data_IF_148944631600
#
_entry.id   IF_148944631600
#
_cell.length_a   1.000
_cell.length_b   1.000
_cell.length_c   1.000
_cell.angle_alpha   90.00
_cell.angle_beta   90.00
_cell.angle_gamma   90.00
#
_symmetry.space_group_name_H-M   'P 1'
#
loop_
_entity.id
_entity.type
_entity.pdbx_description
1 polymer ?
#
# COMPACT_ATOMS: atom_id res chain seq x y z
N UNK A 1 -26.56 -8.47 51.67
CA UNK A 1 -26.73 -7.72 50.63
C UNK A 1 -26.04 -7.65 49.61
N UNK A 2 -26.37 -7.88 48.50
CA UNK A 2 -25.83 -7.69 47.12
C UNK A 2 -25.53 -6.38 46.83
N UNK A 3 -24.16 -5.92 46.50
CA UNK A 3 -23.95 -4.42 46.19
C UNK A 3 -24.21 -4.29 45.03
N UNK A 4 -25.43 -4.19 43.72
CA UNK A 4 -25.29 -3.96 42.72
C UNK A 4 -24.81 -2.83 42.44
N UNK A 5 -23.81 -2.99 42.04
CA UNK A 5 -22.90 -1.59 41.31
C UNK A 5 -23.63 -1.24 40.05
N UNK A 6 -24.28 0.11 40.62
CA UNK A 6 -25.29 0.66 39.53
C UNK A 6 -24.20 0.89 38.14
N UNK A 7 -24.32 -0.13 36.83
CA UNK A 7 -23.85 0.01 35.91
C UNK A 7 -23.95 1.82 35.36
N UNK A 8 -22.56 2.24 35.61
CA UNK A 8 -22.93 3.74 34.61
C UNK A 8 -23.23 3.52 33.09
N UNK A 9 -24.42 3.96 33.50
CA UNK A 9 -25.36 4.21 31.98
C UNK A 9 -24.72 5.40 30.49
N UNK A 10 -23.60 6.38 31.45
CA UNK A 10 -23.17 7.07 30.39
C UNK A 10 -21.79 6.28 29.93
N UNK A 11 -21.33 5.32 30.26
CA UNK A 11 -19.96 4.39 29.94
C UNK A 11 -20.23 3.99 28.02
N UNK A 12 -19.63 4.38 27.68
CA UNK A 12 -19.87 4.14 25.90
C UNK A 12 -17.85 3.56 25.88
N UNK A 13 -18.06 2.50 24.91
CA UNK A 13 -16.58 2.69 24.41
C UNK A 13 -17.17 2.78 22.70
N UNK A 14 -15.63 2.95 22.49
CA UNK A 14 -15.28 3.25 20.81
C UNK A 14 -14.37 2.70 20.02
N UNK A 15 -14.90 1.79 19.23
CA UNK A 15 -13.78 1.52 18.51
C UNK A 15 -13.68 2.25 17.18
N UNK A 16 -12.74 2.56 16.83
CA UNK A 16 -12.36 3.57 15.85
C UNK A 16 -10.61 3.34 15.59
N UNK A 17 -10.52 3.99 14.18
CA UNK A 17 -9.36 3.63 13.75
C UNK A 17 -8.05 4.91 13.52
N UNK A 18 -7.83 5.63 12.88
CA UNK A 18 -6.39 6.17 12.64
C UNK A 18 -6.46 7.62 12.42
N UNK A 19 -7.56 8.12 11.99
CA UNK A 19 -8.41 8.96 11.85
C UNK A 19 -8.72 9.83 13.04
N UNK A 20 -7.29 10.37 13.66
CA UNK A 20 -8.00 10.91 14.79
C UNK A 20 -8.92 12.41 15.48
N UNK A 21 -8.79 12.88 13.94
CA UNK A 21 -9.92 14.12 14.31
C UNK A 21 -11.38 13.78 14.21
N UNK A 22 -11.41 12.66 13.55
CA UNK A 22 -13.00 12.31 13.52
C UNK A 22 -13.16 11.12 14.78
N UNK A 23 -12.31 10.65 15.50
CA UNK A 23 -12.05 10.63 17.13
C UNK A 23 -12.35 11.26 18.12
N UNK A 24 -11.51 12.49 17.93
CA UNK A 24 -11.97 13.41 19.09
C UNK A 24 -13.04 13.92 19.19
N UNK A 25 -13.39 14.28 17.60
CA UNK A 25 -14.98 15.11 17.48
C UNK A 25 -16.20 14.19 17.78
N UNK A 26 -15.96 12.52 17.71
CA UNK A 26 -17.00 11.82 18.47
C UNK A 26 -16.72 11.74 20.03
N UNK A 27 -15.86 11.74 21.11
CA UNK A 27 -15.78 11.99 22.09
C UNK A 27 -16.03 13.30 22.43
N UNK A 28 -16.05 14.50 21.73
CA UNK A 28 -16.63 15.82 22.33
C UNK A 28 -17.77 15.38 21.83
N UNK A 29 -18.60 14.81 20.67
CA UNK A 29 -19.72 14.97 20.92
C UNK A 29 -20.71 14.21 22.21
N UNK A 30 -20.14 13.04 21.94
CA UNK A 30 -20.48 11.82 23.25
C UNK A 30 -20.43 12.42 24.53
N UNK A 31 -19.41 13.30 25.06
CA UNK A 31 -19.32 14.34 26.12
C UNK A 31 -21.03 15.41 26.27
N UNK A 32 -20.73 15.96 25.09
CA UNK A 32 -21.83 16.86 24.78
C UNK A 32 -23.28 16.53 24.88
N UNK A 33 -23.33 14.93 25.22
CA UNK A 33 -24.71 14.63 25.60
C UNK A 33 -24.63 13.64 26.98
N UNK A 34 -23.87 14.24 27.56
CA UNK A 34 -23.84 13.47 28.59
C UNK A 34 -23.09 12.06 28.83
N UNK A 35 -22.51 11.26 27.94
CA UNK A 35 -21.44 10.35 28.14
C UNK A 35 -20.82 10.01 28.48
N UNK A 36 -19.60 9.14 28.66
CA UNK A 36 -18.30 9.26 28.92
C UNK A 36 -18.11 8.05 27.98
N UNK A 37 -17.20 8.51 26.81
CA UNK A 37 -16.13 7.72 26.15
C UNK A 37 -15.39 7.15 27.15
N UNK A 38 -15.24 5.80 27.18
CA UNK A 38 -14.15 5.14 27.80
C UNK A 38 -12.76 5.24 27.16
N UNK A 39 -11.76 5.95 27.54
CA UNK A 39 -10.45 5.85 27.18
C UNK A 39 -9.88 4.33 27.02
N UNK A 40 -8.48 4.36 26.44
CA UNK A 40 -8.12 3.27 25.74
C UNK A 40 -7.56 2.37 27.30
N UNK A 41 -6.53 3.32 27.72
CA UNK A 41 -5.81 3.06 29.11
C UNK A 41 -6.75 2.76 30.29
N UNK A 42 -8.22 3.78 30.68
CA UNK A 42 -9.33 3.18 31.38
C UNK A 42 -9.81 1.41 30.99
N UNK A 43 -9.54 0.95 29.88
CA UNK A 43 -9.60 0.12 29.32
C UNK A 43 -9.17 -1.19 30.31
N UNK A 44 -7.37 -0.98 29.76
CA UNK A 44 -6.47 -1.69 30.46
C UNK A 44 -6.43 -1.67 32.18
N UNK A 45 -6.85 -0.46 32.45
CA UNK A 45 -6.67 -0.26 34.11
C UNK A 45 -8.13 -1.44 34.33
N UNK A 46 -9.16 -1.71 33.99
CA UNK A 46 -10.24 -2.47 33.93
C UNK A 46 -9.76 -3.95 33.96
N UNK A 47 -9.12 -4.18 32.90
CA UNK A 47 -8.26 -6.15 33.29
C UNK A 47 -7.39 -6.05 34.83
N UNK A 48 -7.04 -5.19 34.98
CA UNK A 48 -5.94 -5.21 36.66
C UNK A 48 -4.93 -5.47 36.21
N UNK A 49 -4.52 -5.67 35.23
CA UNK A 49 -3.08 -6.31 34.96
C UNK A 49 -2.39 -5.38 34.12
N UNK A 50 -1.17 -5.32 34.70
CA UNK A 50 0.11 -4.40 33.70
C UNK A 50 0.03 -4.44 32.58
N UNK A 51 0.13 -5.23 31.90
CA UNK A 51 0.34 -5.65 29.84
C UNK A 51 -0.63 -6.85 29.63
N UNK A 52 -1.90 -6.67 30.15
CA UNK A 52 -3.19 -7.51 29.12
C UNK A 52 -2.94 -8.02 27.77
N UNK A 53 -3.13 -8.78 27.52
CA UNK A 53 -3.55 -9.14 25.78
C UNK A 53 -4.68 -8.03 25.38
N UNK A 54 -4.16 -7.91 24.18
CA UNK A 54 -5.48 -6.66 23.41
C UNK A 54 -6.85 -7.59 24.10
N UNK A 55 -7.19 -8.76 23.39
CA UNK A 55 -8.49 -9.71 23.68
C UNK A 55 -8.77 -9.00 25.16
N UNK A 56 -8.40 -9.23 26.02
CA UNK A 56 -8.46 -9.10 27.66
C UNK A 56 -8.90 -7.72 27.39
N UNK A 57 -8.17 -6.72 27.22
CA UNK A 57 -8.97 -5.38 27.11
C UNK A 57 -10.05 -4.80 26.71
N UNK A 58 -10.40 -5.50 25.06
CA UNK A 58 -11.52 -5.36 24.80
C UNK A 58 -13.18 -6.14 25.28
N UNK A 59 -12.63 -7.17 26.27
CA UNK A 59 -13.53 -7.80 26.59
C UNK A 59 -14.16 -7.01 28.17
N UNK A 60 -12.81 -6.94 28.56
CA UNK A 60 -13.57 -5.63 30.12
C UNK A 60 -14.09 -3.95 29.63
N UNK A 61 -13.22 -3.46 28.00
CA UNK A 61 -14.58 -2.62 27.84
C UNK A 61 -15.41 -2.96 27.09
N UNK A 62 -16.20 -3.84 26.88
CA UNK A 62 -17.74 -4.44 26.42
C UNK A 62 -18.42 -5.10 27.56
N UNK A 63 -17.57 -5.25 28.53
CA UNK A 63 -18.27 -5.86 29.90
C UNK A 63 -19.14 -4.27 30.72
N UNK A 64 -17.69 -3.20 30.49
CA UNK A 64 -18.31 -2.12 31.73
C UNK A 64 -18.95 -0.97 30.91
N UNK A 65 -19.19 -0.84 29.29
CA UNK A 65 -19.50 -0.29 28.78
C UNK A 65 -20.87 -0.05 28.22
N UNK A 66 -21.55 0.36 28.41
CA UNK A 66 -23.32 0.88 28.36
C UNK A 66 -23.60 0.68 26.88
N UNK A 67 -22.86 1.10 25.91
CA UNK A 67 -22.80 0.40 24.32
C UNK A 67 -21.89 0.77 23.80
N UNK A 68 -21.52 0.04 22.36
CA UNK A 68 -20.92 -0.26 21.98
C UNK A 68 -20.57 1.09 20.66
N UNK A 69 -19.72 2.16 20.04
CA UNK A 69 -19.63 2.48 19.19
C UNK A 69 -18.91 2.13 17.99
N UNK A 70 -18.76 1.52 17.12
CA UNK A 70 -17.81 1.09 15.69
C UNK A 70 -18.12 1.99 14.74
N UNK A 71 -16.99 3.55 15.58
CA UNK A 71 -16.45 4.49 13.98
C UNK A 71 -15.97 4.05 12.68
N UNK A 72 -16.64 3.81 11.80
CA UNK A 72 -16.08 3.31 10.72
C UNK A 72 -15.85 4.58 9.69
N UNK A 73 -14.61 4.52 9.40
CA UNK A 73 -14.10 5.87 8.45
C UNK A 73 -13.11 5.51 7.52
N UNK A 74 -12.62 6.01 6.57
CA UNK A 74 -11.91 5.43 5.35
C UNK A 74 -10.44 5.43 5.54
N UNK A 75 -10.14 4.75 6.45
CA UNK A 75 -8.50 5.50 6.92
C UNK A 75 -7.35 4.49 5.75
N UNK A 76 -8.72 3.08 5.12
CA UNK A 76 -7.69 2.31 4.21
C UNK A 76 -8.05 2.06 3.13
N UNK A 77 -7.59 1.82 1.83
CA UNK A 77 -7.97 1.17 0.41
C UNK A 77 -7.97 0.24 0.09
N UNK A 78 -8.57 -0.96 0.11
CA UNK A 78 -9.03 -2.03 -0.64
C UNK A 78 -9.60 -2.25 -1.99
N UNK A 79 -9.37 -3.39 -2.30
CA UNK A 79 -10.10 -4.08 -3.86
C UNK A 79 -10.43 -5.70 -3.99
N UNK A 80 -11.35 -6.02 -4.03
CA UNK A 80 -11.19 -7.82 -4.52
C UNK A 80 -10.43 -8.05 -5.41
N UNK A 81 -9.77 -8.99 -5.24
CA UNK A 81 -8.59 -9.25 -6.19
C UNK A 81 -9.37 -9.77 -7.67
N UNK A 82 -9.73 -9.64 -8.74
CA UNK A 82 -9.97 -9.27 -10.30
C UNK A 82 -10.62 -10.65 -10.75
N UNK A 83 -10.03 -11.61 -10.33
CA UNK A 83 -10.09 -13.44 -10.52
C UNK A 83 -11.38 -14.01 -9.91
N UNK A 84 -11.41 -13.02 -8.65
CA UNK A 84 -12.62 -13.67 -7.50
C UNK A 84 -13.61 -12.62 -7.80
N UNK A 85 -13.62 -11.79 -8.52
CA UNK A 85 -14.94 -11.01 -9.05
C UNK A 85 -16.15 -11.48 -10.05
N UNK A 86 -16.94 -10.77 -10.15
CA UNK A 86 -18.34 -11.93 -10.53
C UNK A 86 -18.20 -11.65 -12.06
N UNK A 87 -17.84 -10.67 -12.57
CA UNK A 87 -18.03 -9.84 -13.81
C UNK A 87 -16.69 -9.08 -14.20
N UNK A 88 -16.20 -8.86 -15.23
CA UNK A 88 -15.99 -7.57 -16.14
C UNK A 88 -16.60 -6.70 -15.23
N UNK A 89 -15.67 -5.52 -14.83
CA UNK A 89 -16.10 -4.19 -14.39
C UNK A 89 -16.56 -4.60 -12.77
N UNK A 90 -16.94 -5.68 -12.25
CA UNK A 90 -17.32 -5.76 -10.83
C UNK A 90 -16.60 -4.60 -10.11
N UNK A 91 -17.56 -3.75 -9.36
CA UNK A 91 -17.42 -2.73 -8.69
C UNK A 91 -16.36 -3.00 -7.23
N UNK A 92 -16.54 -4.14 -6.83
CA UNK A 92 -15.72 -4.99 -5.86
C UNK A 92 -14.26 -4.64 -5.80
N UNK A 93 -14.17 -4.83 -7.17
CA UNK A 93 -12.58 -5.24 -7.94
C UNK A 93 -12.16 -3.83 -7.75
N UNK A 94 -12.71 -2.70 -7.58
CA UNK A 94 -12.02 -1.96 -7.73
C UNK A 94 -11.54 -0.72 -6.13
N UNK A 95 -10.31 -0.17 -6.28
CA UNK A 95 -9.93 0.41 -5.14
C UNK A 95 -11.06 1.52 -4.22
N UNK A 96 -11.96 0.77 -3.41
CA UNK A 96 -12.68 1.66 -2.53
C UNK A 96 -12.33 2.10 -1.24
N UNK A 97 -12.34 2.99 -0.34
CA UNK A 97 -11.98 3.72 0.88
C UNK A 97 -12.71 2.28 1.94
N UNK A 98 -12.27 1.69 3.06
CA UNK A 98 -12.75 1.28 3.99
C UNK A 98 -11.90 1.58 4.92
N UNK A 99 -13.08 1.23 6.17
CA UNK A 99 -12.07 1.14 7.72
C UNK A 99 -11.32 0.04 7.91
N UNK A 100 -10.87 0.38 8.65
CA UNK A 100 -9.02 -0.49 9.41
C UNK A 100 -9.30 -1.58 9.19
N UNK A 101 -8.63 -3.27 8.84
CA UNK A 101 -9.31 -4.98 9.28
C UNK A 101 -9.46 -4.48 10.99
N UNK A 102 -8.84 -3.90 11.82
CA UNK A 102 -8.66 -3.76 12.97
C UNK A 102 -9.79 -3.40 13.44
N UNK A 103 -10.57 -2.16 13.19
CA UNK A 103 -11.94 -1.86 13.75
C UNK A 103 -12.83 -2.67 12.79
N UNK A 104 -12.90 -3.28 11.60
CA UNK A 104 -13.75 -4.56 11.67
C UNK A 104 -13.63 -5.51 11.81
N UNK A 105 -12.64 -6.07 12.29
CA UNK A 105 -12.50 -7.27 13.50
C UNK A 105 -12.79 -6.96 14.89
N UNK A 106 -12.92 -5.92 15.55
CA UNK A 106 -13.21 -5.63 16.76
C UNK A 106 -14.60 -5.41 16.79
N UNK A 107 -15.31 -4.65 16.00
CA UNK A 107 -16.63 -4.67 14.81
C UNK A 107 -17.52 -6.29 15.52
N UNK A 108 -16.85 -7.17 14.21
CA UNK A 108 -17.20 -8.59 14.41
C UNK A 108 -17.28 -8.93 16.22
N UNK A 109 -16.57 -8.46 17.23
CA UNK A 109 -16.29 -9.40 18.29
C UNK A 109 -17.33 -8.82 19.03
N UNK A 110 -17.58 -7.02 19.33
CA UNK A 110 -18.73 -6.58 19.68
C UNK A 110 -20.21 -6.85 19.32
N UNK A 111 -20.30 -7.05 18.07
CA UNK A 111 -21.79 -7.49 17.27
C UNK A 111 -22.01 -8.89 18.00
N UNK A 112 -20.74 -9.92 17.80
CA UNK A 112 -21.29 -11.26 18.50
C UNK A 112 -21.23 -11.13 20.12
N UNK A 113 -20.69 -10.73 20.73
CA UNK A 113 -20.96 -10.87 21.82
C UNK A 113 -22.05 -9.63 22.76
N UNK A 114 -22.46 -8.27 21.91
CA UNK A 114 -24.03 -7.85 21.84
C UNK A 114 -24.14 -6.94 20.74
N UNK A 115 -25.52 -7.84 20.24
CA UNK A 115 -25.72 -6.94 18.53
C UNK A 115 -26.62 -5.73 19.39
N UNK A 116 -27.57 -5.79 20.36
CA UNK A 116 -28.70 -5.10 20.70
C UNK A 116 -28.06 -3.62 21.47
N UNK A 117 -26.73 -3.50 21.71
CA UNK A 117 -25.96 -1.98 22.48
C UNK A 117 -25.00 -1.85 21.60
N UNK A 118 -24.69 -2.51 20.36
CA UNK A 118 -23.34 -2.17 19.58
C UNK A 118 -24.20 -1.02 18.23
N UNK A 119 -23.55 0.23 18.21
CA UNK A 119 -24.16 0.79 17.01
C UNK A 119 -23.31 1.40 16.24
N UNK A 120 -23.36 0.57 14.89
CA UNK A 120 -22.72 1.40 13.41
C UNK A 120 -22.74 2.21 13.48
N UNK A 121 -21.17 3.20 13.30
CA UNK A 121 -21.28 5.03 12.66
C UNK A 121 -20.31 4.70 11.53
N UNK A 122 -20.97 5.29 10.39
CA UNK A 122 -20.00 5.76 8.96
C UNK A 122 -19.77 7.31 8.88
N UNK A 123 -19.05 7.31 8.65
CA UNK A 123 -18.23 9.28 8.44
C UNK A 123 -16.91 8.84 6.86
N UNK A 124 -18.21 9.74 5.68
CA UNK A 124 -17.24 9.82 4.74
C UNK A 124 -17.88 8.41 3.54
N UNK A 125 -17.16 7.91 2.79
CA UNK A 125 -17.34 7.04 1.74
C UNK A 125 -16.16 5.71 2.53
N UNK A 126 -17.40 4.58 2.80
CA UNK A 126 -16.97 3.66 3.45
C UNK A 126 -17.61 2.18 2.60
N UNK A 127 -16.76 1.60 1.73
CA UNK A 127 -17.31 0.61 1.32
C UNK A 127 -17.79 -0.64 2.16
N UNK A 128 -19.43 -1.20 1.47
CA UNK A 128 -19.80 -1.96 2.24
C UNK A 128 -19.47 -3.22 2.78
N UNK A 129 -19.28 -3.53 3.76
CA UNK A 129 -19.24 -4.67 4.15
C UNK A 129 -20.28 -5.72 4.73
N UNK A 130 -19.81 -6.67 3.81
CA UNK A 130 -21.32 -7.33 3.01
C UNK A 130 -22.08 -8.02 4.25
N UNK A 131 -21.64 -8.88 5.36
CA UNK A 131 -21.97 -9.47 6.37
C UNK A 131 -23.13 -8.81 7.22
N UNK A 132 -22.67 -7.23 7.21
CA UNK A 132 -23.59 -6.49 8.42
C UNK A 132 -24.81 -5.60 7.02
N UNK A 133 -24.85 -5.94 5.88
CA UNK A 133 -25.93 -5.76 4.95
C UNK A 133 -27.08 -6.13 5.63
N UNK A 134 -27.24 -6.33 6.58
CA UNK A 134 -28.46 -6.66 7.64
C UNK A 134 -28.92 -5.81 8.59
N UNK A 135 -27.73 -4.81 8.99
CA UNK A 135 -27.81 -4.15 10.15
C UNK A 135 -27.72 -2.54 9.45
N UNK A 136 -28.53 -1.98 10.15
CA UNK A 136 -28.14 -0.29 9.90
C UNK A 136 -27.59 0.32 10.55
N UNK A 137 -26.02 1.05 9.46
CA UNK A 137 -25.13 1.81 9.86
C UNK A 137 -26.27 3.30 10.30
N UNK A 138 -25.63 4.64 11.09
CA UNK A 138 -25.84 5.42 10.95
C UNK A 138 -24.47 6.21 10.16
N UNK A 139 -24.91 6.83 8.66
CA UNK A 139 -24.18 7.85 8.34
C UNK A 139 -24.48 8.84 8.96
N UNK A 140 -23.35 9.62 9.69
CA UNK A 140 -22.76 10.39 10.46
C UNK A 140 -22.69 11.45 9.88
N UNK A 141 -22.73 13.41 9.84
CA UNK A 141 -22.45 14.48 8.68
C UNK A 141 -22.55 15.34 10.02
N UNK A 142 -22.34 16.41 9.76
CA UNK A 142 -22.28 17.72 10.53
C UNK A 142 -23.93 18.30 10.86
N UNK A 143 -25.05 17.52 10.11
CA UNK A 143 -26.50 17.63 10.06
C UNK A 143 -26.57 17.34 11.19
N UNK A 144 -27.81 18.44 12.07
CA UNK A 144 -28.25 18.38 13.32
C UNK A 144 -28.87 16.90 13.49
N UNK A 145 -29.12 16.43 11.95
CA UNK A 145 -30.97 15.31 12.10
C UNK A 145 -29.77 14.07 11.99
N UNK A 146 -28.64 14.00 11.36
CA UNK A 146 -28.01 13.00 11.62
C UNK A 146 -27.43 12.65 12.89
N UNK A 147 -27.30 13.66 13.94
CA UNK A 147 -26.33 13.87 15.38
C UNK A 147 -27.60 13.32 15.87
N UNK A 148 -29.05 13.76 16.32
CA UNK A 148 -30.07 13.42 16.62
C UNK A 148 -30.36 11.60 16.52
N UNK A 149 -29.93 11.41 15.52
CA UNK A 149 -29.88 10.00 14.95
C UNK A 149 -29.32 9.18 15.55
N UNK A 150 -27.90 9.31 15.83
CA UNK A 150 -26.84 8.83 16.74
C UNK A 150 -27.47 8.69 18.24
N UNK A 151 -27.55 9.80 18.94
CA UNK A 151 -28.19 10.09 20.03
C UNK A 151 -29.72 9.32 20.47
N UNK A 152 -30.45 9.28 19.45
CA UNK A 152 -31.82 7.93 19.39
C UNK A 152 -31.37 6.98 19.65
N UNK A 153 -30.15 6.39 18.89
CA UNK A 153 -29.40 4.83 19.16
C UNK A 153 -29.24 4.45 19.95
N UNK A 154 -27.98 5.26 20.79
CA UNK A 154 -27.79 5.53 21.97
C UNK A 154 -28.17 5.42 23.40
N UNK A 155 -29.09 6.33 23.32
CA UNK A 155 -30.61 6.09 23.86
C UNK A 155 -31.28 4.56 24.16
N UNK A 156 -31.82 4.31 22.74
CA UNK A 156 -32.30 2.97 22.59
C UNK A 156 -31.38 1.70 23.77
N UNK A 157 -30.01 2.00 23.08
CA UNK A 157 -29.44 1.03 23.57
C UNK A 157 -28.66 0.82 25.03
N UNK A 158 -29.64 1.84 25.74
CA UNK A 158 -29.46 2.09 27.23
C UNK A 158 -28.47 3.31 27.44
N UNK A 159 -28.12 4.32 26.71
CA UNK A 159 -27.28 4.90 27.18
C UNK A 159 -28.59 6.23 28.14
N UNK A 160 -27.75 6.96 28.71
CA UNK A 160 -28.46 8.09 29.74
C UNK A 160 -28.34 9.36 29.02
N UNK A 161 -28.43 9.80 27.61
CA UNK A 161 -28.56 10.78 27.00
C UNK A 161 -29.16 11.65 27.42
N UNK A 162 -28.43 13.26 27.16
CA UNK A 162 -28.77 14.38 27.42
C UNK A 162 -29.15 15.12 26.11
N UNK A 163 -29.91 15.56 26.25
CA UNK A 163 -30.64 16.49 24.69
C UNK A 163 -30.92 17.82 25.12
N UNK A 164 -30.82 17.87 26.40
CA UNK A 164 -31.06 19.41 26.93
C UNK A 164 -30.04 20.70 26.45
N UNK A 165 -30.29 21.93 25.69
CA UNK A 165 -29.69 22.70 25.55
C UNK A 165 -29.19 21.94 23.77
N UNK A 166 -28.60 23.27 23.17
CA UNK A 166 -28.46 23.18 21.56
C UNK A 166 -27.21 22.85 21.53
N UNK A 167 -25.44 23.29 22.49
CA UNK A 167 -24.38 22.91 22.09
C UNK A 167 -24.15 21.95 21.54
N UNK A 168 -24.56 20.96 21.82
CA UNK A 168 -24.42 19.93 21.38
C UNK A 168 -24.65 19.39 19.83
N UNK A 169 -25.70 19.81 18.87
CA UNK A 169 -25.68 20.47 17.91
C UNK A 169 -24.61 20.49 16.95
N UNK A 170 -24.12 21.20 16.88
CA UNK A 170 -22.46 21.49 16.42
C UNK A 170 -21.26 20.72 16.79
N UNK A 171 -21.34 20.34 17.72
CA UNK A 171 -20.19 19.87 18.83
C UNK A 171 -18.83 18.87 18.47
N UNK A 172 -18.04 18.93 17.75
CA UNK A 172 -17.45 17.69 17.21
C UNK A 172 -17.37 18.22 15.61
N UNK A 173 -16.21 18.07 14.40
CA UNK A 173 -16.46 18.05 12.84
C UNK A 173 -16.39 16.49 12.69
N UNK A 174 -18.10 16.27 11.70
CA UNK A 174 -18.30 15.29 11.07
C UNK A 174 -17.97 15.43 9.54
N UNK A 175 -17.17 16.72 9.20
CA UNK A 175 -16.84 16.46 7.95
C UNK A 175 -16.01 15.40 7.23
N UNK A 176 -16.72 14.63 5.94
CA UNK A 176 -16.27 13.24 5.51
C UNK A 176 -14.46 13.29 5.10
N UNK A 177 -13.78 12.81 5.39
CA UNK A 177 -12.33 12.71 4.74
C UNK A 177 -12.76 12.82 3.29
N UNK A 178 -11.42 13.72 2.79
CA UNK A 178 -11.29 14.08 0.64
C UNK A 178 -11.21 12.20 0.25
N UNK A 179 -11.80 11.99 -0.86
CA UNK A 179 -11.58 10.89 -1.42
C UNK A 179 -10.05 10.42 -1.46
N UNK A 180 -9.31 9.11 -1.02
CA UNK A 180 -8.23 8.86 -1.14
C UNK A 180 -7.29 9.21 -2.33
N UNK A 181 -5.83 8.96 -2.43
CA UNK A 181 -5.69 9.76 -3.90
C UNK A 181 -4.74 10.65 -3.52
N UNK A 182 -5.05 12.05 -2.75
CA UNK A 182 -4.95 13.45 -3.43
C UNK A 182 -5.00 13.98 -4.34
N UNK A 183 -6.13 14.05 -5.29
CA UNK A 183 -6.75 13.94 -6.41
C UNK A 183 -5.69 13.43 -7.84
N UNK A 184 -4.88 11.77 -7.03
CA UNK A 184 -4.78 11.48 -7.89
C UNK A 184 -5.78 9.80 -8.09
N UNK A 185 -5.46 9.45 -9.24
CA UNK A 185 -6.83 7.83 -9.34
C UNK A 185 -5.80 7.29 -8.44
N UNK A 186 -6.44 6.55 -8.34
CA UNK A 186 -5.90 5.15 -7.45
C UNK A 186 -5.81 4.21 -8.41
N UNK A 187 -4.32 4.23 -8.69
CA UNK A 187 -3.95 3.52 -9.78
C UNK A 187 -3.84 2.08 -9.14
N UNK A 188 -3.85 0.58 -9.71
CA UNK A 188 -3.70 -1.01 -9.26
C UNK A 188 -2.18 -0.84 -9.17
N UNK A 189 -1.08 -0.67 -8.34
CA UNK A 189 0.12 -1.11 -8.78
C UNK A 189 -0.18 -2.69 -8.69
N UNK A 190 -0.42 -3.23 -9.84
CA UNK A 190 0.06 -5.14 -10.59
C UNK A 190 1.32 -5.07 -10.46
N UNK A 191 1.79 -6.17 -9.50
CA UNK A 191 3.19 -6.52 -9.77
C UNK A 191 3.29 -7.02 -11.09
N UNK A 192 4.29 -6.37 -11.77
CA UNK A 192 4.54 -6.94 -13.31
C UNK A 192 4.67 -8.01 -12.99
N UNK A 193 3.65 -8.71 -13.84
CA UNK A 193 4.12 -9.93 -14.59
C UNK A 193 5.14 -9.91 -15.24
N UNK A 194 6.48 -9.37 -14.24
CA UNK A 194 7.94 -9.61 -15.58
C UNK A 194 8.13 -11.10 -16.45
N UNK A 195 7.74 -11.01 -17.78
CA UNK A 195 7.86 -11.66 -18.41
C UNK A 195 8.95 -12.87 -17.59
N UNK A 196 9.24 -13.78 -17.57
CA UNK A 196 10.29 -14.88 -16.93
C UNK A 196 11.49 -14.40 -17.36
N UNK A 197 12.44 -13.67 -16.81
CA UNK A 197 13.43 -13.07 -16.88
C UNK A 197 14.22 -14.00 -17.80
N UNK A 198 14.92 -13.34 -19.66
CA UNK A 198 15.37 -14.22 -20.44
C UNK A 198 16.62 -15.00 -19.14
N UNK A 199 16.93 -15.74 -19.56
CA UNK A 199 18.60 -16.77 -19.40
C UNK A 199 19.24 -15.91 -19.35
N UNK A 200 19.43 -15.68 -20.52
CA UNK A 200 20.14 -14.30 -20.71
C UNK A 200 19.91 -13.00 -21.39
N UNK A 201 20.27 -11.97 -20.46
CA UNK A 201 19.13 -10.58 -21.32
C UNK A 201 21.00 -9.51 -20.91
N UNK A 202 21.17 -9.29 -22.34
CA UNK A 202 22.68 -8.17 -21.84
C UNK A 202 21.93 -6.44 -21.97
N UNK A 203 23.17 -6.00 -21.57
CA UNK A 203 23.12 -4.36 -21.63
C UNK A 203 24.45 -3.69 -21.56
N UNK A 204 24.48 -2.69 -22.44
CA UNK A 204 25.80 -2.09 -22.42
C UNK A 204 26.05 -0.80 -21.85
N UNK A 205 27.18 -0.64 -21.54
CA UNK A 205 27.42 0.63 -21.08
C UNK A 205 28.85 1.08 -21.60
N UNK A 206 28.85 2.10 -22.20
CA UNK A 206 29.63 2.68 -22.82
C UNK A 206 30.65 3.44 -21.91
N UNK A 207 32.04 3.98 -21.74
CA UNK A 207 32.50 4.59 -20.68
C UNK A 207 33.99 5.35 -21.16
N UNK A 208 33.59 6.60 -21.74
CA UNK A 208 34.54 7.74 -22.65
C UNK A 208 35.72 8.00 -21.05
N UNK A 209 36.52 7.54 -21.00
CA UNK A 209 37.76 8.15 -20.34
C UNK A 209 38.81 9.12 -20.63
N UNK A 210 38.74 9.93 -21.69
CA UNK A 210 39.13 11.16 -21.28
C UNK A 210 40.73 11.19 -21.80
N UNK A 211 41.34 12.02 -22.48
CA UNK A 211 42.75 12.23 -22.37
C UNK A 211 43.65 10.82 -22.89
N UNK A 212 44.87 10.36 -22.76
CA UNK A 212 45.51 9.19 -23.36
C UNK A 212 44.94 7.75 -23.03
N UNK A 213 43.75 8.08 -22.33
CA UNK A 213 43.35 6.30 -22.14
C UNK A 213 42.15 5.87 -22.90
N UNK A 214 42.39 4.26 -22.64
CA UNK A 214 41.83 3.79 -23.39
C UNK A 214 40.42 3.42 -22.99
N UNK A 215 39.54 3.66 -23.85
CA UNK A 215 37.95 3.70 -23.14
C UNK A 215 37.40 2.21 -22.97
N UNK A 216 36.36 2.50 -22.31
CA UNK A 216 35.64 1.12 -21.76
C UNK A 216 34.65 0.59 -22.07
N UNK A 217 34.00 -0.60 -22.29
CA UNK A 217 32.43 -1.10 -22.67
C UNK A 217 32.14 -1.83 -21.74
N UNK A 218 31.63 -1.73 -20.57
CA UNK A 218 30.86 -2.41 -19.79
C UNK A 218 29.69 -3.91 -20.21
N UNK A 219 29.64 -5.10 -20.41
CA UNK A 219 28.95 -6.25 -20.80
C UNK A 219 28.10 -6.73 -19.79
N UNK A 220 27.18 -6.34 -19.70
CA UNK A 220 26.08 -6.47 -18.45
C UNK A 220 25.01 -7.49 -18.45
N UNK A 221 24.99 -8.96 -17.70
CA UNK A 221 24.24 -9.81 -18.02
C UNK A 221 23.16 -9.42 -16.77
N UNK A 222 21.84 -9.01 -17.28
CA UNK A 222 20.58 -8.95 -16.71
C UNK A 222 20.18 -10.09 -16.89
N UNK A 223 20.44 -10.96 -17.39
CA UNK A 223 19.29 -12.61 -17.66
C UNK A 223 19.61 -13.44 -16.16
N UNK A 224 19.10 -14.63 -15.97
CA UNK A 224 19.09 -15.26 -14.26
C UNK A 224 19.97 -16.38 -14.78
N UNK A 225 20.91 -16.59 -15.81
CA UNK A 225 21.99 -17.76 -15.90
C UNK A 225 23.25 -17.09 -16.17
N UNK A 226 24.22 -17.90 -15.81
CA UNK A 226 25.52 -17.79 -16.68
C UNK A 226 25.61 -17.59 -17.83
N UNK A 227 26.26 -16.65 -18.58
CA UNK A 227 26.51 -16.32 -19.72
C UNK A 227 27.90 -17.18 -20.35
N UNK A 228 28.49 -17.76 -20.96
CA UNK A 228 29.52 -18.40 -21.33
C UNK A 228 29.99 -17.78 -22.45
N UNK A 229 31.44 -17.65 -23.26
CA UNK A 229 31.98 -17.69 -24.38
C UNK A 229 31.41 -16.28 -24.96
N UNK A 230 31.29 -15.22 -24.26
CA UNK A 230 30.28 -13.85 -25.05
C UNK A 230 31.21 -13.24 -25.64
N UNK A 231 30.95 -13.23 -27.11
CA UNK A 231 31.74 -12.39 -27.63
C UNK A 231 30.73 -10.97 -28.56
N UNK A 232 31.44 -9.96 -29.00
CA UNK A 232 31.03 -9.00 -29.50
C UNK A 232 31.14 -8.76 -30.76
N UNK A 233 30.37 -8.42 -31.48
CA UNK A 233 30.32 -7.95 -33.19
C UNK A 233 29.62 -6.10 -33.59
N UNK A 234 30.47 -5.16 -33.87
CA UNK A 234 30.08 -3.82 -34.24
C UNK A 234 29.67 -3.95 -35.66
N UNK A 235 28.95 -3.60 -36.29
CA UNK A 235 28.89 -3.05 -37.85
C UNK A 235 30.33 -2.09 -38.11
N UNK A 236 30.51 -2.55 -39.45
CA UNK A 236 31.74 -1.86 -40.06
C UNK A 236 32.13 -0.39 -40.10
N UNK A 237 30.78 0.02 -40.09
CA UNK A 237 30.47 1.48 -39.75
C UNK A 237 30.83 2.52 -38.62
N UNK A 238 30.58 1.65 -37.65
CA UNK A 238 30.67 1.86 -36.01
C UNK A 238 31.74 3.00 -35.83
N UNK A 239 31.56 3.75 -35.01
CA UNK A 239 33.08 4.44 -34.26
C UNK A 239 33.46 4.19 -33.16
N UNK A 240 33.28 2.78 -32.97
CA UNK A 240 33.99 1.70 -32.42
C UNK A 240 34.98 0.57 -32.65
N UNK A 241 35.83 0.62 -32.05
CA UNK A 241 36.85 -0.06 -32.55
C UNK A 241 36.98 -1.48 -31.63
N UNK A 242 36.74 -2.81 -31.49
CA UNK A 242 36.91 -3.82 -31.07
C UNK A 242 37.84 -4.68 -31.85
N UNK A 243 38.49 -4.68 -32.64
CA UNK A 243 39.07 -5.55 -33.67
C UNK A 243 40.56 -5.52 -33.42
N UNK A 244 40.39 -4.55 -33.05
CA UNK A 244 42.33 -3.67 -33.00
C UNK A 244 42.68 -4.66 -31.29
N UNK A 245 42.23 -5.40 -30.33
CA UNK A 245 42.15 -5.99 -29.33
C UNK A 245 42.13 -7.80 -29.62
N UNK A 246 41.92 -7.97 -30.80
CA UNK A 246 41.86 -9.45 -30.93
C UNK A 246 40.69 -10.24 -31.09
N UNK A 247 39.65 -9.26 -30.80
CA UNK A 247 37.86 -9.82 -30.69
C UNK A 247 38.09 -10.31 -29.28
N UNK A 248 37.77 -9.61 -28.39
CA UNK A 248 37.73 -10.33 -26.48
C UNK A 248 36.81 -11.70 -26.70
N UNK A 249 36.84 -12.66 -26.10
CA UNK A 249 35.90 -13.15 -26.01
C UNK A 249 36.45 -13.59 -24.46
N UNK A 250 34.66 -12.93 -23.99
CA UNK A 250 34.54 -13.06 -22.15
C UNK A 250 34.18 -14.63 -21.84
N UNK A 251 35.17 -14.98 -20.94
CA UNK A 251 34.67 -16.50 -20.73
C UNK A 251 33.56 -16.65 -20.30
N UNK A 252 33.15 -16.01 -18.91
CA UNK A 252 32.00 -16.21 -18.54
C UNK A 252 31.27 -14.68 -18.11
N UNK A 253 29.93 -14.39 -17.87
CA UNK A 253 29.26 -13.05 -17.30
C UNK A 253 28.10 -13.82 -16.44
N UNK A 254 28.19 -14.24 -14.74
CA UNK A 254 27.27 -14.51 -14.36
C UNK A 254 26.01 -13.50 -14.41
N UNK A 255 24.57 -14.01 -13.87
CA UNK A 255 23.63 -13.37 -14.41
C UNK A 255 23.71 -12.49 -12.89
N UNK A 256 22.05 -12.01 -13.07
CA UNK A 256 21.62 -11.02 -11.93
C UNK A 256 22.26 -9.74 -11.99
N UNK A 257 22.72 -9.14 -12.88
CA UNK A 257 23.65 -7.95 -13.75
C UNK A 257 24.70 -7.63 -12.73
N UNK A 258 25.42 -8.61 -13.04
CA UNK A 258 27.13 -8.87 -13.09
C UNK A 258 27.34 -8.40 -14.65
N UNK A 259 28.91 -7.73 -14.43
CA UNK A 259 29.24 -7.49 -15.67
C UNK A 259 31.26 -7.40 -15.96
N UNK A 260 31.41 -7.55 -16.65
CA UNK A 260 32.75 -7.17 -17.84
C UNK A 260 33.13 -6.43 -18.20
N UNK A 261 34.17 -5.40 -17.76
CA UNK A 261 34.60 -4.32 -18.47
C UNK A 261 35.74 -4.62 -19.47
N UNK A 262 35.42 -4.48 -20.76
CA UNK A 262 36.37 -4.44 -21.66
C UNK A 262 37.07 -3.00 -22.11
N UNK A 263 37.99 -3.40 -23.01
CA UNK A 263 38.63 -2.04 -23.85
C UNK A 263 38.13 -2.06 -24.74
N UNK A 264 37.94 -0.89 -25.69
CA UNK A 264 37.44 -0.33 -26.73
C UNK A 264 38.20 0.86 -27.01
N UNK A 265 38.13 1.15 -28.54
CA UNK A 265 38.86 2.32 -28.75
C UNK A 265 37.99 3.03 -29.81
N UNK A 266 37.73 4.50 -29.50
CA UNK A 266 36.27 5.26 -30.48
C UNK A 266 37.47 5.94 -31.47
N UNK A 267 37.13 5.29 -32.69
CA UNK A 267 37.78 5.95 -33.91
C UNK A 267 37.61 7.53 -34.03
N UNK A 268 36.75 8.21 -33.00
CA UNK A 268 36.77 9.62 -33.43
C UNK A 268 38.02 10.29 -32.71
N UNK A 269 38.34 9.66 -31.76
CA UNK A 269 39.35 10.14 -30.75
C UNK A 269 41.12 9.67 -31.56
N UNK A 270 41.05 8.83 -32.83
CA UNK A 270 42.35 8.37 -33.33
C UNK A 270 42.11 8.90 -34.72
N UNK A 271 41.33 9.09 -35.04
CA UNK A 271 41.50 9.10 -36.50
C UNK A 271 40.37 10.44 -37.10
N UNK A 272 39.66 11.28 -36.37
CA UNK A 272 38.72 11.78 -36.99
C UNK A 272 37.36 11.13 -36.87
N UNK A 273 36.70 12.23 -36.98
CA UNK A 273 35.33 11.65 -37.68
C UNK A 273 34.65 11.64 -38.81
N UNK A 274 35.35 10.34 -39.54
CA UNK A 274 35.34 10.23 -40.82
C UNK A 274 34.19 9.46 -41.10
N UNK A 275 32.56 10.43 -41.01
CA UNK A 275 31.83 9.52 -41.28
C UNK A 275 31.43 8.38 -40.76
N UNK A 276 31.73 8.11 -39.09
CA UNK A 276 31.23 6.45 -38.25
C UNK A 276 29.53 7.19 -38.01
N UNK A 277 29.41 5.71 -37.43
CA UNK A 277 27.92 5.81 -36.99
C UNK A 277 28.54 5.81 -35.46
N UNK A 278 27.94 6.99 -34.57
CA UNK A 278 28.51 6.98 -32.80
C UNK A 278 27.03 5.95 -32.43
N UNK A 279 25.79 5.96 -32.78
CA UNK A 279 24.53 5.12 -32.60
C UNK A 279 24.38 3.67 -33.28
N UNK A 280 24.66 2.67 -32.79
CA UNK A 280 24.43 1.60 -33.62
C UNK A 280 24.20 0.40 -32.57
N UNK A 281 23.59 -1.15 -33.07
CA UNK A 281 23.53 -1.90 -32.48
C UNK A 281 24.75 -2.98 -32.46
N UNK A 282 25.41 -3.64 -31.23
CA UNK A 282 26.09 -4.63 -31.40
C UNK A 282 25.39 -5.42 -30.87
N UNK A 283 26.34 -6.72 -32.03
CA UNK A 283 25.54 -7.87 -31.78
C UNK A 283 26.31 -8.76 -30.45
N UNK A 284 25.57 -9.98 -29.65
CA UNK A 284 26.15 -10.24 -28.38
C UNK A 284 25.78 -11.62 -28.83
N UNK A 285 26.60 -12.83 -29.22
CA UNK A 285 26.40 -14.31 -29.09
C UNK A 285 27.04 -14.48 -27.78
N UNK A 286 26.57 -16.00 -26.86
CA UNK A 286 26.81 -16.56 -25.75
C UNK A 286 26.25 -17.93 -25.69
N UNK A 287 26.47 -18.50 -24.67
CA UNK A 287 26.35 -19.67 -24.61
C UNK A 287 25.27 -20.02 -22.92
N UNK A 288 24.45 -20.65 -23.05
CA UNK A 288 23.41 -21.00 -21.46
C UNK A 288 24.31 -21.43 -20.40
N UNK A 289 23.51 -21.49 -19.61
CA UNK A 289 24.08 -23.19 -18.35
C UNK A 289 24.09 -24.60 -19.34
N UNK A 290 22.97 -24.63 -20.07
CA UNK A 290 22.59 -25.60 -20.44
C UNK A 290 23.35 -25.94 -21.71
N UNK A 291 24.37 -24.99 -22.56
CA UNK A 291 24.73 -24.84 -23.54
C UNK A 291 23.94 -24.15 -24.82
N UNK A 292 23.08 -23.79 -24.28
CA UNK A 292 22.06 -23.49 -25.61
C UNK A 292 22.58 -21.76 -26.18
N UNK A 293 23.15 -21.56 -27.42
CA UNK A 293 23.58 -20.40 -28.35
C UNK A 293 22.59 -19.50 -28.41
N UNK A 294 23.18 -18.77 -27.38
CA UNK A 294 22.13 -16.98 -27.37
C UNK A 294 22.62 -16.08 -28.36
N UNK A 295 21.82 -15.33 -29.23
CA UNK A 295 22.23 -13.94 -30.09
C UNK A 295 21.70 -12.57 -29.70
N UNK A 296 21.98 -12.04 -28.99
CA UNK A 296 21.12 -10.42 -29.02
C UNK A 296 21.72 -9.30 -29.49
N UNK A 297 21.05 -8.68 -30.06
CA UNK A 297 21.33 -7.29 -29.95
C UNK A 297 21.30 -5.67 -29.05
N UNK A 298 21.97 -5.26 -28.85
CA UNK A 298 21.78 -4.52 -28.07
C UNK A 298 22.32 -3.19 -28.40
N UNK A 299 21.34 -1.95 -28.83
CA UNK A 299 21.45 -0.65 -28.77
C UNK A 299 22.53 0.50 -27.84
N UNK A 300 23.72 0.45 -28.79
CA UNK A 300 24.72 1.85 -28.42
C UNK A 300 24.69 3.09 -28.28
N UNK A 301 24.46 3.69 -27.84
CA UNK A 301 24.79 5.23 -28.00
C UNK A 301 26.33 5.71 -27.47
N UNK A 302 27.20 6.48 -27.80
CA UNK A 302 28.30 6.90 -27.76
C UNK A 302 28.05 8.17 -26.86
N UNK A 303 27.30 8.72 -27.17
CA UNK A 303 27.21 10.37 -27.15
C UNK A 303 26.34 10.04 -25.87
N UNK A 304 25.74 8.84 -24.70
CA UNK A 304 25.21 9.09 -23.92
C UNK A 304 26.01 9.52 -22.07
#
# INVERSE_FOLDING_TARGET
>A
MLNTSMSDTRSVFVVHGRNEALRKAMFDFLRSINLSPMEWTSAVELTGEGSPYIGQVLDAAFEHATAIIVLMTPDEVAYLQPRYGHSEGDIETLPAPQARPNVLFEAGMALGRDAKRTVLVEIGEVRPFSDVAGRHAIRLTNSTASRQALAARLKTAGCDVDLTGTDWHTTGDFTAPPPPGDGLTLGRRLPSSAPARKALDFDLKYFNKGGNRIDKLQVINRGTETAYEVTLAVPENASLDMRSNGNPVIPKIPGGGRSVTIDVMSYRRFMGNGGKDDTFDVTIDARTDGGEQVTQDVFLDLNG
#
